data_IF_311250504252
#
_entry.id   IF_311250504252
#
_cell.length_a   1.000
_cell.length_b   1.000
_cell.length_c   1.000
_cell.angle_alpha   90.00
_cell.angle_beta   90.00
_cell.angle_gamma   90.00
#
_symmetry.space_group_name_H-M   'P 1'
#
loop_
_entity.id
_entity.type
_entity.pdbx_description
1 polymer ?
#
# COMPACT_ATOMS: atom_id res chain seq x y z
N UNK A 1 -31.98 20.27 41.23
CA UNK A 1 -31.48 18.57 40.17
C UNK A 1 -32.53 18.75 39.37
N UNK A 2 -32.01 18.59 38.07
CA UNK A 2 -32.65 18.07 36.69
C UNK A 2 -32.61 18.91 35.38
N UNK A 3 -30.87 18.84 35.50
CA UNK A 3 -30.59 19.62 34.10
C UNK A 3 -29.14 19.58 33.73
N UNK A 4 -28.65 18.33 34.30
CA UNK A 4 -27.40 17.67 33.84
C UNK A 4 -27.71 15.98 33.39
N UNK A 5 -28.42 15.68 32.87
CA UNK A 5 -28.52 14.43 31.71
C UNK A 5 -29.19 14.17 30.48
N UNK A 6 -28.54 14.92 29.39
CA UNK A 6 -28.84 14.81 28.04
C UNK A 6 -27.37 16.06 27.17
N UNK A 7 -26.43 15.19 27.19
CA UNK A 7 -25.32 14.90 26.32
C UNK A 7 -24.44 13.77 26.53
N UNK A 8 -25.60 12.90 26.02
CA UNK A 8 -25.01 11.89 25.80
C UNK A 8 -24.29 11.86 24.23
N UNK A 9 -22.89 11.78 23.85
CA UNK A 9 -22.12 11.16 23.25
C UNK A 9 -22.67 10.76 21.92
N UNK A 10 -22.91 11.77 20.92
CA UNK A 10 -22.57 11.09 19.06
C UNK A 10 -21.75 10.97 19.26
N UNK A 11 -21.26 9.74 19.59
CA UNK A 11 -19.54 8.88 19.25
C UNK A 11 -20.01 8.41 18.08
N UNK A 12 -20.18 8.75 16.61
CA UNK A 12 -19.96 8.28 15.22
C UNK A 12 -18.45 7.68 15.86
N UNK A 13 -19.22 6.51 15.56
CA UNK A 13 -17.28 5.15 15.33
C UNK A 13 -17.32 5.11 13.73
N UNK A 14 -16.64 5.96 13.65
CA UNK A 14 -16.25 5.96 12.25
C UNK A 14 -15.50 4.43 11.61
N UNK A 15 -16.35 3.67 11.26
CA UNK A 15 -15.96 2.59 10.72
C UNK A 15 -15.00 2.76 9.60
N UNK A 16 -13.43 2.83 10.15
CA UNK A 16 -12.87 2.84 8.33
C UNK A 16 -13.32 1.48 7.87
N UNK A 17 -13.40 1.47 6.70
CA UNK A 17 -13.05 -0.29 5.99
C UNK A 17 -11.39 -0.73 5.72
N UNK A 18 -11.34 -1.80 6.36
CA UNK A 18 -10.18 -2.10 5.96
C UNK A 18 -9.85 -2.38 4.61
N UNK A 19 -8.52 -1.61 4.35
CA UNK A 19 -7.99 -1.72 3.05
C UNK A 19 -8.21 -3.55 2.30
N UNK A 20 -8.32 -3.36 0.91
CA UNK A 20 -8.14 -4.44 0.04
C UNK A 20 -6.84 -5.09 0.58
N UNK A 21 -6.54 -6.35 0.04
CA UNK A 21 -4.91 -6.63 0.30
C UNK A 21 -4.43 -6.76 -0.67
N UNK A 22 -2.91 -5.71 -0.19
CA UNK A 22 -2.08 -5.85 -1.50
C UNK A 22 -0.46 -6.94 -1.05
N UNK A 23 -0.57 -7.82 -2.15
CA UNK A 23 0.33 -8.99 -1.77
C UNK A 23 1.59 -8.60 -2.53
N UNK A 24 2.83 -8.81 -1.81
CA UNK A 24 3.81 -8.87 -2.32
C UNK A 24 4.79 -9.83 -1.78
N UNK A 25 5.83 -9.57 -2.75
CA UNK A 25 6.60 -10.73 -3.04
C UNK A 25 8.06 -10.26 -3.58
N UNK A 26 9.57 -11.05 -3.55
CA UNK A 26 10.26 -10.64 -4.39
C UNK A 26 10.24 -11.34 -6.02
N UNK A 27 10.75 -10.73 -6.61
CA UNK A 27 11.30 -11.24 -7.65
C UNK A 27 12.33 -10.04 -9.02
N UNK A 28 12.83 -11.37 -9.26
CA UNK A 28 14.40 -10.68 -10.10
C UNK A 28 15.40 -9.70 -9.27
N UNK A 29 15.03 -10.09 -7.75
CA UNK A 29 15.16 -8.76 -6.84
C UNK A 29 14.76 -7.45 -6.38
N UNK A 30 13.97 -7.38 -7.32
CA UNK A 30 13.16 -6.34 -6.98
C UNK A 30 11.65 -6.75 -5.90
N UNK A 31 10.72 -5.73 -5.88
CA UNK A 31 9.51 -6.02 -4.88
C UNK A 31 8.73 -6.26 -5.93
N UNK A 32 7.84 -6.87 -5.88
CA UNK A 32 6.50 -7.22 -6.66
C UNK A 32 5.38 -7.32 -5.96
N UNK A 33 4.41 -6.17 -6.52
CA UNK A 33 3.26 -6.41 -5.87
C UNK A 33 1.98 -6.42 -6.73
N UNK A 34 1.21 -7.37 -6.56
CA UNK A 34 -0.03 -7.86 -6.93
C UNK A 34 -1.27 -7.83 -6.16
N UNK A 35 -2.63 -8.10 -6.70
CA UNK A 35 -3.88 -8.38 -6.19
C UNK A 35 -4.20 -9.74 -6.15
N UNK A 36 -5.45 -10.29 -5.31
CA UNK A 36 -6.05 -11.15 -5.85
C UNK A 36 -7.50 -11.40 -5.85
N UNK A 37 -8.37 -11.36 -6.51
CA UNK A 37 -9.60 -11.57 -7.29
C UNK A 37 -9.69 -10.34 -8.55
N UNK A 38 -11.11 -10.18 -9.05
CA UNK A 38 -11.11 -9.80 -9.84
C UNK A 38 -11.70 -8.24 -9.56
N UNK A 39 -11.55 -6.84 -10.50
CA UNK A 39 -11.05 -5.49 -9.73
C UNK A 39 -12.30 -4.91 -11.16
N UNK A 40 -12.58 -3.38 -10.06
CA UNK A 40 -13.55 -2.93 -11.62
C UNK A 40 -12.70 -1.60 -11.70
N UNK A 41 -12.37 -1.60 -12.97
CA UNK A 41 -11.29 -0.50 -13.98
C UNK A 41 -12.20 0.95 -13.52
N UNK A 42 -11.20 1.93 -12.61
CA UNK A 42 -11.38 2.99 -12.72
C UNK A 42 -11.89 3.48 -13.74
N UNK A 43 -12.92 5.18 -13.91
CA UNK A 43 -13.63 5.42 -14.79
C UNK A 43 -13.03 6.26 -15.63
N UNK A 44 -11.29 6.95 -15.27
CA UNK A 44 -10.16 7.26 -15.62
C UNK A 44 -9.49 6.23 -16.26
N UNK A 45 -9.17 5.42 -15.85
CA UNK A 45 -8.63 3.75 -16.29
C UNK A 45 -6.67 4.24 -15.62
N UNK A 46 -7.02 5.38 -14.86
CA UNK A 46 -5.77 5.47 -14.22
C UNK A 46 -5.25 4.52 -12.58
N UNK A 47 -4.61 4.13 -12.80
CA UNK A 47 -3.93 3.45 -11.40
C UNK A 47 -3.12 4.06 -10.88
N UNK A 48 -2.59 4.60 -9.56
CA UNK A 48 -1.83 5.28 -9.00
C UNK A 48 -0.80 3.85 -7.81
N UNK A 49 0.26 4.16 -8.07
CA UNK A 49 1.10 2.71 -6.62
C UNK A 49 1.94 4.16 -6.37
N UNK A 50 1.50 4.51 -5.08
CA UNK A 50 2.69 4.88 -4.15
C UNK A 50 3.54 4.35 -2.82
N UNK A 51 4.14 4.75 -2.32
CA UNK A 51 4.74 4.22 -0.92
C UNK A 51 5.42 5.36 -0.02
N UNK A 52 5.38 4.83 1.23
CA UNK A 52 6.04 5.86 2.00
C UNK A 52 6.22 5.37 3.34
N UNK A 53 7.69 5.39 3.49
CA UNK A 53 8.34 5.38 4.41
C UNK A 53 7.40 5.93 5.86
N UNK A 54 7.40 4.78 6.77
CA UNK A 54 6.83 4.88 8.20
C UNK A 54 7.75 5.49 9.50
N UNK A 55 8.26 6.35 8.97
CA UNK A 55 9.27 6.79 10.25
C UNK A 55 8.16 8.06 11.26
N UNK A 56 7.23 7.85 11.20
CA UNK A 56 6.47 8.34 12.52
C UNK A 56 6.90 9.94 13.13
N UNK A 57 8.05 10.51 12.14
CA UNK A 57 8.28 12.13 12.73
C UNK A 57 7.48 13.01 11.32
N UNK A 58 6.50 12.91 10.23
CA UNK A 58 6.41 13.79 9.66
C UNK A 58 5.18 13.30 9.04
N UNK A 59 4.51 14.42 8.52
CA UNK A 59 3.73 14.23 7.22
C UNK A 59 3.48 13.19 6.12
N UNK A 60 2.88 12.69 5.79
CA UNK A 60 3.21 11.44 4.77
C UNK A 60 3.69 12.00 3.83
N UNK A 61 4.85 11.78 3.27
CA UNK A 61 5.33 11.97 1.56
C UNK A 61 5.87 10.62 1.24
N UNK A 62 5.46 10.79 0.20
CA UNK A 62 5.69 9.51 -1.00
C UNK A 62 6.83 9.29 -1.23
N UNK A 63 7.99 8.08 -1.09
CA UNK A 63 9.21 8.44 -1.27
C UNK A 63 9.29 7.62 -2.59
N UNK A 64 8.43 7.17 -3.21
CA UNK A 64 8.11 6.66 -4.79
C UNK A 64 6.41 6.90 -4.96
N UNK A 65 6.41 7.26 -6.11
CA UNK A 65 4.84 7.13 -6.58
C UNK A 65 5.26 7.08 -8.47
N UNK A 66 4.10 6.33 -8.46
CA UNK A 66 3.58 6.26 -10.46
C UNK A 66 2.30 6.13 -11.13
N UNK A 67 1.91 6.78 -11.45
CA UNK A 67 0.82 6.61 -12.17
C UNK A 67 0.86 5.67 -13.81
N UNK A 68 0.29 4.59 -13.52
CA UNK A 68 0.19 4.04 -14.90
C UNK A 68 -1.73 4.31 -15.59
N UNK A 69 -1.78 4.79 -17.37
CA UNK A 69 -2.57 4.45 -17.76
C UNK A 69 -3.29 3.01 -18.19
N UNK A 70 -4.26 2.43 -18.53
CA UNK A 70 -5.24 1.93 -19.16
C UNK A 70 -3.95 0.50 -18.33
N UNK A 71 -3.57 0.36 -17.08
CA UNK A 71 -2.89 -0.58 -16.61
C UNK A 71 -3.59 -2.18 -16.72
N UNK A 72 -3.40 -3.19 -17.41
CA UNK A 72 -3.85 -4.37 -16.80
C UNK A 72 -3.93 -4.74 -15.46
N UNK A 73 -4.82 -4.95 -14.45
CA UNK A 73 -4.33 -5.36 -12.88
C UNK A 73 -3.75 -6.15 -12.68
N UNK A 74 -2.45 -6.00 -11.90
CA UNK A 74 -1.67 -7.51 -11.39
C UNK A 74 -2.83 -8.21 -10.62
N UNK A 75 -3.70 -9.21 -10.84
CA UNK A 75 -4.43 -9.83 -10.46
C UNK A 75 -3.52 -11.42 -9.93
N UNK A 76 -2.54 -11.49 -10.37
CA UNK A 76 -1.86 -12.48 -9.96
C UNK A 76 -0.06 -12.56 -10.25
N UNK A 77 0.60 -12.81 -9.36
CA UNK A 77 2.45 -12.83 -9.60
C UNK A 77 3.13 -12.47 -10.85
N UNK A 78 2.57 -13.60 -11.70
CA UNK A 78 3.09 -13.23 -12.72
C UNK A 78 3.34 -11.95 -14.00
N UNK A 79 2.10 -11.05 -13.28
CA UNK A 79 2.26 -9.95 -13.87
C UNK A 79 1.85 -8.38 -12.97
N UNK A 80 2.99 -9.09 -12.02
CA UNK A 80 3.04 -7.75 -11.17
C UNK A 80 3.79 -6.66 -11.41
N UNK A 81 3.41 -5.24 -10.42
CA UNK A 81 3.77 -4.37 -10.75
C UNK A 81 5.09 -4.38 -9.88
N UNK A 82 6.44 -4.22 -11.07
CA UNK A 82 7.90 -3.86 -9.94
C UNK A 82 7.77 -2.82 -9.73
N UNK A 83 8.38 -2.80 -8.18
CA UNK A 83 9.41 -1.16 -7.94
C UNK A 83 10.91 -1.58 -7.42
N UNK A 84 11.39 -0.86 -8.08
CA UNK A 84 13.50 -1.49 -8.00
C UNK A 84 13.62 -1.09 -6.60
N UNK A 85 14.60 -2.15 -6.21
CA UNK A 85 14.70 -2.65 -5.17
C UNK A 85 15.90 -1.15 -4.16
N UNK A 86 16.40 0.12 -5.16
CA UNK A 86 17.23 1.11 -5.17
C UNK A 86 16.25 1.76 -4.19
N UNK A 87 14.79 1.92 -4.60
CA UNK A 87 13.33 2.64 -4.14
C UNK A 87 13.56 2.39 -2.60
N UNK A 88 14.13 0.94 -1.74
CA UNK A 88 13.76 0.81 -0.46
C UNK A 88 15.38 1.49 -0.05
N UNK A 89 15.25 1.76 1.36
CA UNK A 89 16.43 1.69 2.53
C UNK A 89 15.92 0.61 3.22
N UNK A 90 17.13 -0.20 3.48
CA UNK A 90 17.35 -1.44 4.54
C UNK A 90 16.79 -1.09 5.86
N UNK A 91 15.87 -2.08 6.67
CA UNK A 91 15.27 -1.71 7.59
C UNK A 91 14.79 -0.90 8.07
N UNK A 92 13.66 -0.45 6.98
CA UNK A 92 13.17 0.61 7.28
C UNK A 92 11.53 -0.02 6.98
N UNK A 93 10.67 0.26 7.64
CA UNK A 93 9.28 -0.26 7.11
C UNK A 93 8.67 1.13 5.90
N UNK A 94 8.43 0.60 4.99
CA UNK A 94 7.56 1.33 3.97
C UNK A 94 5.68 0.78 3.96
N UNK A 95 4.68 1.56 4.07
CA UNK A 95 3.56 0.77 3.25
C UNK A 95 3.39 1.44 1.61
N UNK A 96 3.45 0.43 1.05
CA UNK A 96 2.86 0.53 -0.20
C UNK A 96 1.11 0.52 -0.80
N UNK A 97 0.67 1.22 -1.24
CA UNK A 97 -0.50 1.59 -1.96
C UNK A 97 -0.71 1.14 -3.43
N UNK A 98 -1.29 0.41 -3.97
CA UNK A 98 -2.19 0.28 -5.19
C UNK A 98 -3.82 0.94 -5.20
N UNK A 99 -3.76 2.23 -5.73
CA UNK A 99 -4.94 3.22 -6.04
C UNK A 99 -5.11 2.58 -7.65
N UNK A 100 -6.60 2.21 -7.26
CA UNK A 100 -7.99 1.70 -8.92
C UNK A 100 -9.27 2.31 -8.10
N UNK A 101 -9.95 1.43 -8.32
CA UNK A 101 -11.40 1.39 -7.96
C UNK A 101 -11.47 1.11 -6.53
N UNK A 102 -11.35 0.93 -6.06
CA UNK A 102 -10.60 0.79 -4.16
C UNK A 102 -9.15 0.86 -3.94
N UNK A 103 -8.47 0.52 -2.91
CA UNK A 103 -7.27 1.01 -2.11
C UNK A 103 -6.98 -0.38 -1.82
N UNK A 104 -5.78 -0.41 -2.15
CA UNK A 104 -5.05 -1.93 -1.57
C UNK A 104 -3.91 -1.63 -1.07
N UNK A 105 -3.74 -1.83 0.17
CA UNK A 105 -2.12 -1.57 0.97
C UNK A 105 -1.24 -2.79 1.62
N UNK A 106 -0.18 -2.57 1.74
CA UNK A 106 0.57 -3.69 2.59
C UNK A 106 1.96 -2.82 3.30
N UNK A 107 2.22 -3.30 4.63
CA UNK A 107 3.20 -2.55 4.95
C UNK A 107 4.25 -3.81 4.94
N UNK A 108 5.69 -2.91 4.57
CA UNK A 108 7.09 -4.37 4.25
C UNK A 108 7.86 -3.66 4.91
N UNK A 109 8.99 -4.54 5.17
CA UNK A 109 10.64 -4.01 5.78
C UNK A 109 11.43 -4.95 4.40
N UNK A 110 12.09 -4.35 3.98
CA UNK A 110 13.47 -5.14 3.06
C UNK A 110 14.61 -4.46 3.43
N UNK A 111 15.33 -5.70 2.90
CA UNK A 111 16.48 -6.07 3.38
C UNK A 111 17.27 -6.60 2.18
N UNK A 112 18.59 -6.52 2.86
CA UNK A 112 19.38 -7.44 1.59
C UNK A 112 20.54 -8.35 2.74
N UNK A 113 19.98 -9.48 1.94
CA UNK A 113 21.53 -10.26 2.35
C UNK A 113 22.89 -10.24 2.37
N UNK A 114 23.54 -10.76 2.95
CA UNK A 114 25.32 -10.95 3.00
C UNK A 114 25.42 -11.27 1.48
N UNK A 115 24.55 -11.93 0.54
CA UNK A 115 24.75 -12.15 -0.91
C UNK A 115 24.38 -11.30 -2.13
N UNK A 116 23.69 -10.37 -1.36
CA UNK A 116 22.97 -8.82 -2.11
C UNK A 116 21.62 -9.38 -2.44
N UNK A 117 21.16 -9.77 -2.69
CA UNK A 117 19.61 -10.53 -2.46
C UNK A 117 18.43 -9.96 -1.76
N UNK A 118 17.62 -9.02 -1.92
CA UNK A 118 16.54 -8.78 -1.55
C UNK A 118 15.80 -9.57 -0.81
N UNK A 119 15.00 -9.56 0.15
CA UNK A 119 14.56 -9.98 1.32
C UNK A 119 13.51 -9.37 1.87
N UNK A 120 12.50 -9.96 2.11
CA UNK A 120 10.94 -9.15 2.72
C UNK A 120 11.56 -9.82 4.70
N UNK A 121 11.11 -8.77 5.13
CA UNK A 121 11.17 -9.03 6.71
C UNK A 121 10.39 -9.24 7.60
#
# INVERSE_FOLDING_TARGET
MKLLYLLLFISSTVNASPYATLYVKIKDNDVCVFTKGDYDKTPDDKTLIYMGKVDGINTFHDSYSKTYLNLKMPIIEENCIKINKSEFKENLPYSIWLETDQEYNQRICVNQNSEGKTVLL
#
